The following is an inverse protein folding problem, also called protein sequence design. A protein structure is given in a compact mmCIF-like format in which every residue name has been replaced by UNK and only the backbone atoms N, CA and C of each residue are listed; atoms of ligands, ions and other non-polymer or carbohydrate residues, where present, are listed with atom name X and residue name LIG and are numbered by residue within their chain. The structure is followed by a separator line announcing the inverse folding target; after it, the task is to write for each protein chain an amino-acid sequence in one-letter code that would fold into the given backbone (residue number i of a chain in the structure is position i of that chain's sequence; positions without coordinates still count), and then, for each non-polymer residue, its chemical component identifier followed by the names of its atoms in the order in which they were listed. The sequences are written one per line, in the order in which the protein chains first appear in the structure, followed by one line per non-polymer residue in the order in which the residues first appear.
data_IF_501559190440
#
_entry.id   IF_501559190440
#
_cell.length_a   1.000
_cell.length_b   1.000
_cell.length_c   1.000
_cell.angle_alpha   90.00
_cell.angle_beta   90.00
_cell.angle_gamma   90.00
#
_symmetry.space_group_name_H-M   'P 1'
#
loop_
_entity.id
_entity.type
_entity.pdbx_description
1 polymer ?
#
# COMPACT_ATOMS: atom_id res chain seq x y z
N UNK A 1 6.81 10.25 27.59
CA UNK A 1 6.04 9.83 26.22
C UNK A 1 5.67 8.53 26.15
N UNK A 2 4.87 7.89 26.40
CA UNK A 2 4.21 6.55 26.13
C UNK A 2 4.97 6.34 24.25
N UNK A 3 5.56 5.04 24.16
CA UNK A 3 5.55 4.30 22.80
C UNK A 3 4.24 4.27 22.43
N UNK A 4 4.16 4.65 20.95
CA UNK A 4 2.75 4.19 20.30
C UNK A 4 3.26 2.81 20.17
N UNK A 5 2.12 1.77 20.92
CA UNK A 5 1.66 0.74 20.71
C UNK A 5 1.14 0.59 19.30
N UNK A 6 1.53 -0.62 18.64
CA UNK A 6 0.98 -1.23 17.03
C UNK A 6 -0.60 -1.34 18.06
N UNK A 7 -1.25 -1.10 16.83
CA UNK A 7 -2.69 -1.55 16.95
C UNK A 7 -3.22 -2.52 15.87
N UNK A 8 -3.80 -3.40 15.92
CA UNK A 8 -4.23 -4.35 14.84
C UNK A 8 -5.65 -3.64 14.26
N UNK A 9 -5.09 -2.44 13.62
CA UNK A 9 -5.87 -1.65 13.01
C UNK A 9 -6.91 -0.67 13.75
N UNK A 10 -8.08 0.04 13.01
CA UNK A 10 -8.83 0.67 13.54
C UNK A 10 -9.86 -0.03 14.71
N UNK A 11 -10.90 0.71 15.40
CA UNK A 11 -11.25 0.02 16.20
C UNK A 11 -12.44 -0.97 15.74
N UNK A 12 -12.93 -1.90 15.87
CA UNK A 12 -14.10 -2.64 15.93
C UNK A 12 -15.82 -1.81 15.35
N UNK A 13 -15.40 -0.63 15.89
CA UNK A 13 -16.91 0.44 15.85
C UNK A 13 -16.23 1.35 14.16
N UNK A 14 -15.32 1.38 14.30
CA UNK A 14 -14.56 2.01 13.36
C UNK A 14 -15.71 2.48 11.76
N UNK A 15 -15.98 3.33 11.27
CA UNK A 15 -16.89 2.85 9.63
C UNK A 15 -15.94 2.22 8.58
N UNK A 16 -14.69 2.62 8.94
CA UNK A 16 -13.87 1.77 8.13
C UNK A 16 -12.91 0.62 8.42
N UNK A 17 -13.68 0.33 8.98
CA UNK A 17 -13.33 -1.28 9.55
C UNK A 17 -13.45 -2.39 8.84
N UNK A 18 -14.06 -2.45 8.00
CA UNK A 18 -14.63 -3.08 6.93
C UNK A 18 -13.96 -2.71 6.04
N UNK A 19 -13.26 -1.64 5.73
CA UNK A 19 -12.51 -1.77 4.54
C UNK A 19 -11.10 -1.73 4.54
N UNK A 20 -10.29 -1.88 6.23
CA UNK A 20 -9.20 -2.48 6.01
C UNK A 20 -8.99 -3.62 6.42
N UNK A 21 -9.88 -4.50 7.18
CA UNK A 21 -10.01 -5.85 6.71
C UNK A 21 -10.21 -6.24 5.47
N UNK A 22 -10.80 -5.67 4.61
CA UNK A 22 -10.72 -6.32 2.96
C UNK A 22 -9.70 -5.98 2.02
N UNK A 23 -8.82 -4.43 2.58
CA UNK A 23 -7.42 -4.16 1.97
C UNK A 23 -6.07 -5.28 2.72
N UNK A 24 -6.59 -5.66 4.31
CA UNK A 24 -5.59 -6.52 4.50
C UNK A 24 -5.51 -8.43 3.64
N UNK A 25 -6.83 -8.41 3.18
CA UNK A 25 -6.99 -9.69 2.21
C UNK A 25 -6.85 -9.26 1.11
N UNK A 26 -6.80 -8.31 0.59
CA UNK A 26 -6.56 -7.77 -0.37
C UNK A 26 -4.74 -7.77 -0.71
N UNK A 27 -4.21 -7.49 0.43
CA UNK A 27 -2.41 -7.27 0.35
C UNK A 27 -2.28 -9.14 0.41
N UNK A 28 -2.80 -10.19 1.42
CA UNK A 28 -2.22 -11.08 1.30
C UNK A 28 -2.49 -12.11 -0.04
N UNK A 29 -3.32 -11.43 -0.71
CA UNK A 29 -3.37 -11.86 -2.44
C UNK A 29 -2.34 -11.25 -3.39
N UNK A 30 -1.84 -10.19 -3.23
CA UNK A 30 -0.63 -9.82 -4.00
C UNK A 30 0.34 -10.37 -4.33
N UNK A 31 1.15 -11.61 -3.55
CA UNK A 31 2.31 -11.96 -3.64
C UNK A 31 2.36 -12.46 -4.88
N UNK A 32 1.34 -13.09 -5.00
CA UNK A 32 0.70 -13.94 -6.37
C UNK A 32 0.68 -13.49 -7.86
N UNK A 33 0.20 -12.39 -7.68
CA UNK A 33 0.13 -11.05 -8.82
C UNK A 33 1.45 -10.13 -9.08
N UNK A 34 2.43 -10.51 -7.97
CA UNK A 34 3.44 -9.49 -8.34
C UNK A 34 4.33 -9.92 -9.58
N UNK A 35 4.09 -8.75 -10.60
CA UNK A 35 5.03 -8.77 -11.68
C UNK A 35 5.89 -7.64 -11.76
N UNK A 36 7.14 -7.80 -12.11
CA UNK A 36 8.06 -6.81 -12.37
C UNK A 36 9.07 -6.51 -13.46
N UNK A 37 9.13 -5.83 -14.07
CA UNK A 37 9.98 -5.79 -15.45
C UNK A 37 11.41 -5.47 -15.39
N UNK A 38 11.83 -4.89 -13.75
CA UNK A 38 13.11 -4.82 -13.59
C UNK A 38 14.05 -5.71 -13.91
N UNK A 39 14.90 -5.85 -14.60
CA UNK A 39 15.72 -6.62 -15.13
C UNK A 39 17.32 -6.26 -14.21
N UNK A 40 17.87 -6.55 -12.97
CA UNK A 40 19.00 -6.23 -12.72
C UNK A 40 20.44 -7.37 -13.00
N UNK A 41 21.38 -6.46 -13.87
CA UNK A 41 22.55 -7.25 -14.36
C UNK A 41 23.71 -6.71 -14.33
N UNK A 42 24.85 -7.53 -14.59
CA UNK A 42 26.19 -6.58 -14.61
C UNK A 42 26.52 -5.89 -13.46
N UNK A 43 26.08 -6.31 -12.10
CA UNK A 43 26.41 -5.65 -10.63
C UNK A 43 27.31 -7.13 -10.02
N UNK A 44 28.28 -6.35 -9.37
CA UNK A 44 29.17 -6.99 -8.78
C UNK A 44 28.48 -7.22 -7.71
N UNK A 45 28.65 -8.43 -7.05
CA UNK A 45 28.14 -9.18 -5.84
C UNK A 45 27.92 -8.33 -4.00
N UNK A 46 29.67 -7.58 -4.22
CA UNK A 46 29.33 -6.40 -2.92
C UNK A 46 28.39 -5.41 -3.31
N UNK A 47 27.63 -5.16 -4.40
CA UNK A 47 27.16 -3.56 -5.05
C UNK A 47 25.55 -4.01 -4.92
N UNK A 48 25.60 -5.04 -4.32
CA UNK A 48 23.63 -6.01 -4.44
C UNK A 48 22.90 -4.97 -3.10
N UNK A 49 23.76 -4.33 -2.37
CA UNK A 49 23.21 -3.38 -1.31
C UNK A 49 22.50 -1.96 -1.89
N UNK A 50 22.91 -1.64 -3.13
CA UNK A 50 22.57 -0.63 -3.56
C UNK A 50 21.05 -0.46 -4.58
N UNK A 51 20.42 -2.12 -4.62
CA UNK A 51 19.47 -2.30 -5.41
C UNK A 51 18.47 -2.15 -4.41
N UNK A 52 18.44 -1.96 -3.24
CA UNK A 52 17.17 -1.99 -2.33
C UNK A 52 16.43 -0.98 -2.79
N UNK A 53 16.91 0.28 -3.05
CA UNK A 53 16.20 1.17 -3.40
C UNK A 53 15.08 1.22 -4.61
N UNK A 54 16.14 1.08 -5.97
CA UNK A 54 14.80 0.52 -7.20
C UNK A 54 14.15 -0.79 -7.02
N UNK A 55 14.65 -1.37 -6.22
CA UNK A 55 13.56 -2.83 -6.32
C UNK A 55 12.54 -2.21 -4.66
N UNK A 56 12.45 -1.36 -3.57
CA UNK A 56 11.46 -0.90 -3.22
C UNK A 56 10.76 0.01 -3.82
N UNK A 57 10.82 0.82 -4.87
CA UNK A 57 9.96 1.50 -5.73
C UNK A 57 9.78 0.63 -6.63
N UNK A 58 10.15 -0.56 -7.09
CA UNK A 58 9.20 -1.64 -7.71
C UNK A 58 8.50 -2.05 -7.10
N UNK A 59 8.54 -2.15 -6.25
CA UNK A 59 7.62 -3.13 -4.74
C UNK A 59 6.54 -1.65 -4.62
N UNK A 60 6.57 -0.92 -3.95
CA UNK A 60 5.65 0.37 -3.77
C UNK A 60 4.72 0.61 -5.17
N UNK A 61 5.20 0.37 -6.24
CA UNK A 61 4.95 0.88 -7.82
C UNK A 61 3.61 -0.46 -8.27
N UNK A 62 4.22 -1.61 -7.52
CA UNK A 62 3.59 -2.98 -8.25
C UNK A 62 1.93 -2.91 -6.83
N UNK A 63 2.87 -2.81 -5.76
CA UNK A 63 1.36 -2.82 -4.66
C UNK A 63 0.40 -1.93 -5.03
N UNK A 64 0.44 -0.51 -5.49
CA UNK A 64 -0.28 0.35 -6.25
C UNK A 64 -1.04 -0.09 -7.08
N UNK A 65 -0.54 -0.79 -7.84
CA UNK A 65 -1.80 -1.07 -9.19
C UNK A 65 -2.12 -2.00 -8.90
N UNK A 66 -1.54 -3.42 -8.18
CA UNK A 66 -2.69 -4.43 -8.14
C UNK A 66 -3.62 -3.85 -7.18
N UNK A 67 -3.53 -3.26 -5.48
CA UNK A 67 -4.63 -2.81 -4.81
C UNK A 67 -5.73 -2.33 -5.83
N UNK A 68 -5.62 -1.56 -6.86
CA UNK A 68 -6.00 -0.60 -7.55
C UNK A 68 -7.16 -1.58 -8.27
N UNK A 69 -6.10 -2.43 -8.96
CA UNK A 69 -6.95 -3.40 -10.18
C UNK A 69 -7.81 -4.79 -8.93
N UNK A 70 -7.33 -4.88 -7.80
CA UNK A 70 -8.44 -5.25 -6.98
C UNK A 70 -9.55 -4.41 -5.89
N UNK A 71 -10.32 -3.67 -6.73
CA UNK A 71 -10.78 -2.50 -6.34
C UNK A 71 -12.13 -3.62 -6.02
N UNK A 72 -12.52 -4.45 -6.85
CA UNK A 72 -14.05 -5.62 -6.61
C UNK A 72 -13.89 -6.21 -4.95
N UNK A 73 -12.31 -6.47 -4.54
CA UNK A 73 -12.05 -6.96 -3.36
C UNK A 73 -12.23 -6.02 -2.17
N UNK A 74 -12.16 -4.85 -2.04
CA UNK A 74 -11.69 -4.25 -1.08
C UNK A 74 -12.84 -3.07 -1.03
N UNK A 75 -13.51 -2.70 -1.99
CA UNK A 75 -14.49 -2.17 -2.11
C UNK A 75 -15.83 -2.47 -3.10
N UNK A 76 -16.45 -3.90 -2.42
CA UNK A 76 -16.88 -4.13 -3.45
C UNK A 76 -18.43 -3.87 -3.79
N UNK A 77 -18.82 -2.69 -3.01
CA UNK A 77 -20.14 -1.71 -2.29
C UNK A 77 -19.84 -0.71 -3.14
N UNK A 78 -18.80 0.12 -3.77
CA UNK A 78 -18.29 0.92 -4.45
C UNK A 78 -18.86 2.34 -3.31
N UNK A 79 -18.25 2.06 -1.80
CA UNK A 79 -18.17 2.88 -0.95
C UNK A 79 -17.26 3.89 -1.01
N UNK A 80 -16.24 3.88 -1.66
CA UNK A 80 -14.97 4.04 -2.10
C UNK A 80 -14.52 4.62 -3.26
N UNK A 81 -15.56 4.61 -4.15
CA UNK A 81 -15.04 5.33 -5.51
C UNK A 81 -14.57 6.13 -5.92
N UNK A 82 -14.76 7.29 -5.28
CA UNK A 82 -13.60 8.26 -5.40
C UNK A 82 -12.37 8.52 -4.79
N UNK A 83 -11.64 7.05 -3.94
CA UNK A 83 -10.46 6.59 -3.38
C UNK A 83 -9.95 5.88 -4.32
N UNK A 84 -8.99 6.43 -4.09
CA UNK A 84 -7.72 5.47 -4.95
C UNK A 84 -6.29 4.84 -4.59
N UNK A 85 -5.35 3.90 -4.58
CA UNK A 85 -4.05 3.76 -3.90
C UNK A 85 -3.00 4.26 -4.76
N UNK A 86 -2.18 5.73 -3.82
CA UNK A 86 -1.46 6.21 -4.53
C UNK A 86 0.13 5.94 -3.66
N UNK A 87 1.03 5.99 -4.36
CA UNK A 87 2.25 5.83 -4.12
C UNK A 87 3.01 6.97 -3.19
N UNK A 88 3.87 7.41 -2.31
CA UNK A 88 4.28 8.50 -1.38
C UNK A 88 5.86 8.08 -1.50
N UNK A 89 6.80 8.72 -2.64
CA UNK A 89 7.60 8.68 -3.05
C UNK A 89 8.29 8.92 -1.63
N UNK A 90 9.74 8.83 -1.13
CA UNK A 90 10.17 9.38 0.13
C UNK A 90 9.47 9.58 1.67
N UNK A 91 8.34 9.21 1.37
CA UNK A 91 7.46 9.89 2.52
C UNK A 91 6.86 8.23 3.54
N UNK A 92 6.84 8.84 4.69
CA UNK A 92 5.96 7.81 5.40
C UNK A 92 4.59 8.24 5.32
N UNK A 93 3.34 7.51 5.17
CA UNK A 93 3.55 6.13 4.92
C UNK A 93 3.85 5.83 3.49
N UNK A 94 4.70 4.52 2.60
CA UNK A 94 4.64 4.07 1.58
C UNK A 94 3.29 4.40 0.82
N UNK A 95 2.59 3.55 0.96
CA UNK A 95 1.24 3.95 0.15
C UNK A 95 -0.24 4.33 0.79
N UNK A 96 -1.05 5.65 0.49
CA UNK A 96 -1.92 6.21 1.04
C UNK A 96 -3.24 5.89 0.68
N UNK A 97 -4.32 4.92 0.67
CA UNK A 97 -5.36 5.10 0.28
C UNK A 97 -6.48 7.04 0.43
N UNK A 98 -6.06 7.44 -1.14
CA UNK A 98 -6.74 8.72 -0.72
C UNK A 98 -7.72 9.34 -2.02
N UNK A 99 -8.18 10.69 -2.04
CA UNK A 99 -8.60 11.18 -3.00
C UNK A 99 -8.66 12.96 -2.99
N UNK A 100 -8.60 12.92 -4.16
CA UNK A 100 -8.11 14.83 -4.38
C UNK A 100 -9.63 15.35 -5.20
N UNK A 101 -10.85 14.50 -5.04
CA UNK A 101 -11.97 14.67 -5.44
C UNK A 101 -12.42 16.26 -5.09
N UNK A 102 -13.45 16.56 -5.60
CA UNK A 102 -13.60 18.21 -4.97
C UNK A 102 -14.96 18.00 -4.21
N UNK A 103 -14.79 18.84 -3.09
CA UNK A 103 -16.48 18.84 -1.82
C UNK A 103 -15.52 18.06 -0.65
N UNK A 104 -14.40 17.22 -0.78
CA UNK A 104 -14.25 16.21 0.48
C UNK A 104 -13.23 17.09 1.22
N UNK A 105 -13.56 17.29 2.68
CA UNK A 105 -13.12 18.09 3.51
C UNK A 105 -11.72 17.07 4.01
N UNK A 106 -10.63 18.44 3.90
CA UNK A 106 -9.51 17.96 4.10
C UNK A 106 -8.76 16.71 5.57
N UNK A 107 -9.51 16.76 6.35
CA UNK A 107 -9.45 15.29 7.31
C UNK A 107 -9.88 13.90 6.40
N UNK A 108 -10.58 14.33 5.44
CA UNK A 108 -11.35 12.77 5.19
C UNK A 108 -10.45 12.27 3.97
N UNK A 109 -10.09 12.91 3.41
CA UNK A 109 -8.98 13.09 1.86
C UNK A 109 -7.88 12.16 1.99
N UNK A 110 -7.43 11.41 3.06
CA UNK A 110 -6.86 9.98 3.45
C UNK A 110 -7.48 9.46 4.52
N UNK A 111 -7.85 7.72 3.73
CA UNK A 111 -8.45 7.29 4.86
C UNK A 111 -7.53 6.14 5.61
N UNK A 112 -6.46 5.84 5.16
CA UNK A 112 -5.43 4.38 5.24
C UNK A 112 -4.33 4.95 4.54
N UNK A 113 -3.19 5.07 5.54
CA UNK A 113 -1.60 4.39 5.19
C UNK A 113 -1.56 3.22 5.57
N UNK A 114 -0.40 2.55 4.20
CA UNK A 114 0.16 1.17 4.14
C UNK A 114 1.65 1.30 4.33
N UNK A 115 2.25 0.82 5.27
CA UNK A 115 3.73 0.64 5.04
C UNK A 115 4.51 -0.39 4.73
N UNK A 116 5.29 -0.65 3.50
CA UNK A 116 5.53 -1.77 3.20
C UNK A 116 7.10 -1.96 3.90
N UNK A 117 7.05 -3.63 3.98
CA UNK A 117 8.85 -3.60 4.40
C UNK A 117 9.52 -4.04 3.00
N UNK A 118 10.41 -3.92 2.89
CA UNK A 118 11.11 -4.63 1.68
C UNK A 118 11.24 -6.06 1.28
N UNK A 119 10.54 -6.72 2.61
CA UNK A 119 10.29 -7.98 2.30
C UNK A 119 8.99 -8.76 2.24
N UNK A 120 8.01 -7.87 2.02
CA UNK A 120 6.87 -7.76 1.46
C UNK A 120 6.36 -8.92 0.25
N UNK A 121 7.14 -9.06 -0.33
CA UNK A 121 7.00 -9.63 -2.10
C UNK A 121 8.10 -10.93 -1.84
N UNK A 122 8.80 -11.55 -0.78
CA UNK A 122 9.58 -12.19 -0.72
C UNK A 122 8.98 -13.49 0.42
N UNK A 123 7.67 -13.40 0.58
CA UNK A 123 6.78 -14.09 1.48
C UNK A 123 5.58 -14.58 0.91
#
# INVERSE_FOLDING_TARGET
MTAPVRSNGPAQTSPHRGLYDRVIDALHALPSRFRTSLRIAGISATDLFTLNTPLGAAIEASVVENLNDLRDLWDPNHEYEIYSFVRQAQVFPDVRLQTTAPGVPEADRILMGIELKGWFVLA
#
